data_IF_427961765584
#
_entry.id   IF_427961765584
#
_cell.length_a   1.000
_cell.length_b   1.000
_cell.length_c   1.000
_cell.angle_alpha   90.00
_cell.angle_beta   90.00
_cell.angle_gamma   90.00
#
_symmetry.space_group_name_H-M   'P 1'
#
loop_
_entity.id
_entity.type
_entity.pdbx_description
1 polymer ?
#
# COMPACT_ATOMS: atom_id res chain seq x y z
N UNK A 1 10.10 -18.02 -22.10
CA UNK A 1 10.25 -17.46 -21.77
C UNK A 1 10.12 -16.47 -21.04
N UNK A 2 10.03 -16.68 -21.11
CA UNK A 2 10.01 -16.00 -21.09
C UNK A 2 10.33 -15.24 -20.73
N UNK A 3 10.23 -14.68 -21.10
CA UNK A 3 10.14 -13.52 -21.23
C UNK A 3 10.53 -13.44 -19.68
N UNK A 4 10.75 -12.67 -20.82
CA UNK A 4 11.33 -12.47 -19.17
C UNK A 4 11.06 -10.74 -18.96
N UNK A 5 10.18 -10.48 -18.25
CA UNK A 5 10.05 -9.71 -17.57
C UNK A 5 10.33 -9.72 -16.25
N UNK A 6 11.46 -9.72 -15.76
CA UNK A 6 12.36 -9.81 -14.73
C UNK A 6 11.10 -9.27 -13.42
N UNK A 7 11.12 -9.80 -11.97
CA UNK A 7 10.51 -9.45 -10.74
C UNK A 7 10.77 -7.89 -10.66
N UNK A 8 11.83 -7.31 -10.82
CA UNK A 8 12.16 -6.39 -10.22
C UNK A 8 11.63 -5.32 -11.35
N UNK A 9 11.40 -5.49 -12.75
CA UNK A 9 10.86 -4.85 -13.77
C UNK A 9 9.18 -4.71 -13.69
N UNK A 10 8.77 -5.74 -13.23
CA UNK A 10 7.19 -5.54 -12.78
C UNK A 10 7.07 -5.12 -11.24
N UNK A 11 7.78 -5.03 -10.59
CA UNK A 11 7.35 -4.18 -9.58
C UNK A 11 7.89 -2.61 -9.13
N UNK A 12 8.80 -2.18 -10.26
CA UNK A 12 8.98 -0.62 -10.53
C UNK A 12 7.80 -0.29 -11.64
N UNK A 13 7.31 -1.02 -11.90
CA UNK A 13 6.20 -0.80 -12.66
C UNK A 13 4.74 -0.82 -11.78
N UNK A 14 4.90 -1.38 -10.58
CA UNK A 14 3.12 -1.52 -9.65
C UNK A 14 4.17 -0.51 -8.81
N UNK A 15 4.95 -0.23 -8.64
CA UNK A 15 5.18 1.00 -7.70
C UNK A 15 5.19 2.41 -8.49
N UNK A 16 5.69 2.79 -9.27
CA UNK A 16 4.84 3.92 -9.75
C UNK A 16 3.82 3.94 -10.51
N UNK A 17 2.77 2.82 -10.90
CA UNK A 17 1.46 2.59 -10.19
C UNK A 17 0.77 3.60 -9.31
N UNK A 18 1.44 2.34 -8.02
CA UNK A 18 1.19 3.03 -6.47
C UNK A 18 1.26 4.27 -6.02
N UNK A 19 2.46 4.62 -6.54
CA UNK A 19 2.94 5.98 -6.75
C UNK A 19 1.98 7.37 -6.48
N UNK A 20 1.48 6.79 -8.04
CA UNK A 20 0.14 7.55 -9.12
C UNK A 20 -1.12 8.04 -8.89
N UNK A 21 -0.97 6.56 -8.54
CA UNK A 21 -2.71 6.28 -8.00
C UNK A 21 -3.10 6.20 -6.36
N UNK A 22 -2.43 5.93 -5.75
CA UNK A 22 -2.27 5.54 -4.42
C UNK A 22 -2.07 6.67 -3.31
N UNK A 23 -1.51 7.87 -3.81
CA UNK A 23 -0.82 8.89 -3.19
C UNK A 23 -1.80 9.82 -1.88
N UNK A 24 -1.59 9.66 -0.54
CA UNK A 24 -2.47 9.77 0.13
C UNK A 24 -2.96 11.67 0.04
N UNK A 25 -4.26 12.04 0.03
CA UNK A 25 -4.38 13.20 0.30
C UNK A 25 -4.07 14.56 0.33
N UNK A 26 -3.71 13.91 2.11
CA UNK A 26 -3.10 14.84 2.69
C UNK A 26 -0.80 14.77 2.06
N UNK A 27 -0.87 14.34 1.32
CA UNK A 27 0.42 13.85 1.33
C UNK A 27 1.31 12.41 2.34
N UNK A 28 2.22 12.01 1.95
CA UNK A 28 3.21 11.40 2.81
C UNK A 28 3.74 11.97 3.56
N UNK A 29 3.90 11.64 4.71
CA UNK A 29 4.49 11.97 5.88
C UNK A 29 5.64 11.57 6.63
N UNK A 30 6.16 12.21 7.23
CA UNK A 30 7.87 11.31 7.88
C UNK A 30 7.55 10.08 8.44
N UNK A 31 8.19 8.92 7.75
CA UNK A 31 8.31 7.41 9.04
C UNK A 31 8.05 8.12 10.52
N UNK A 32 8.69 9.12 10.81
CA UNK A 32 9.05 9.32 12.43
C UNK A 32 7.27 9.77 12.97
N UNK A 33 6.41 10.73 11.88
CA UNK A 33 5.54 11.00 12.35
C UNK A 33 4.49 10.06 12.11
N UNK A 34 4.57 8.88 11.47
CA UNK A 34 3.49 7.78 10.95
C UNK A 34 3.34 6.86 12.40
N UNK A 35 4.86 6.80 13.23
CA UNK A 35 5.41 6.38 14.16
C UNK A 35 4.49 6.76 15.53
N UNK A 36 4.98 8.17 15.89
CA UNK A 36 3.99 8.91 16.47
C UNK A 36 2.87 9.14 16.72
N UNK A 37 1.78 8.96 15.10
CA UNK A 37 0.20 8.52 15.14
C UNK A 37 -0.26 7.48 15.73
N UNK A 38 0.96 6.45 15.01
CA UNK A 38 0.43 5.21 15.64
C UNK A 38 0.43 4.97 16.67
N UNK A 39 1.53 5.10 18.02
CA UNK A 39 1.90 5.17 19.07
C UNK A 39 0.75 5.66 19.80
N UNK A 40 -0.05 6.91 19.34
CA UNK A 40 -0.98 7.60 19.98
C UNK A 40 -2.16 6.86 19.62
N UNK A 41 -2.40 6.73 18.52
CA UNK A 41 -3.98 6.15 18.28
C UNK A 41 -4.38 4.59 17.93
N UNK A 42 -3.07 4.02 17.50
CA UNK A 42 -3.42 2.75 17.18
C UNK A 42 -3.72 2.38 16.31
N UNK A 43 -3.68 3.07 15.46
CA UNK A 43 -4.26 3.54 13.79
C UNK A 43 -3.72 4.56 12.66
N UNK A 44 -3.87 4.53 11.67
CA UNK A 44 -3.45 5.41 10.49
C UNK A 44 -4.41 5.39 9.25
N UNK A 45 -5.30 5.77 8.95
CA UNK A 45 -5.80 5.82 7.77
C UNK A 45 -5.11 6.52 6.91
N UNK A 46 -5.65 6.06 5.44
CA UNK A 46 -5.30 6.80 4.12
C UNK A 46 -6.00 7.13 2.99
N UNK A 47 -6.58 8.29 2.88
CA UNK A 47 -7.51 9.13 1.86
C UNK A 47 -7.47 9.04 0.87
N UNK A 48 -7.50 8.91 -0.10
CA UNK A 48 -8.04 8.94 -1.68
C UNK A 48 -8.85 9.51 -2.27
N UNK A 49 -9.12 10.89 -2.26
CA UNK A 49 -9.83 10.90 -2.91
C UNK A 49 -11.64 11.17 -2.07
N UNK A 50 -10.89 11.62 -0.85
CA UNK A 50 -11.94 11.60 0.22
C UNK A 50 -12.35 9.84 0.61
N UNK A 51 -11.95 9.41 0.49
CA UNK A 51 -12.20 7.79 0.82
C UNK A 51 -11.15 6.90 1.55
N UNK A 52 -11.40 6.34 2.23
CA UNK A 52 -9.95 5.15 3.20
C UNK A 52 -9.94 4.26 2.15
N UNK A 53 -8.69 4.40 1.42
CA UNK A 53 -8.38 3.24 0.34
C UNK A 53 -7.80 2.25 1.04
N UNK A 54 -7.07 2.29 2.14
CA UNK A 54 -6.41 1.76 3.06
C UNK A 54 -6.47 2.15 4.60
N UNK A 55 -6.02 1.25 5.47
CA UNK A 55 -5.54 1.50 6.86
C UNK A 55 -4.21 0.41 7.44
N UNK A 56 -3.86 1.31 8.94
CA UNK A 56 -3.00 0.35 9.41
C UNK A 56 -3.79 0.45 10.62
N UNK A 57 -4.23 -0.67 11.47
CA UNK A 57 -5.07 -0.56 12.33
C UNK A 57 -4.31 -1.41 13.42
N UNK A 58 -4.38 -1.53 14.75
CA UNK A 58 -3.37 -2.67 15.26
C UNK A 58 -2.44 -3.61 14.89
N UNK A 59 -1.30 -3.15 13.90
CA UNK A 59 -0.12 -3.54 13.23
C UNK A 59 -0.76 -4.21 12.14
N UNK A 60 -2.20 -3.96 12.08
CA UNK A 60 -2.84 -4.92 10.52
C UNK A 60 -3.03 -3.51 9.28
N UNK A 61 -2.56 -4.03 8.17
CA UNK A 61 -3.04 -3.21 7.08
C UNK A 61 -3.57 -3.91 6.37
N UNK A 62 -5.13 -2.98 5.95
CA UNK A 62 -5.73 -3.52 5.40
C UNK A 62 -6.12 -2.71 4.09
N UNK A 63 -6.02 -3.02 2.58
CA UNK A 63 -6.55 -2.89 1.98
C UNK A 63 -7.40 -2.91 0.98
N UNK A 64 -7.93 -1.83 0.61
CA UNK A 64 -9.89 -2.02 0.46
C UNK A 64 -9.67 -2.58 -1.48
N UNK A 65 -10.88 -2.61 -1.83
CA UNK A 65 -10.82 -3.61 -2.89
C UNK A 65 -10.40 -2.54 -4.41
N UNK A 66 -9.36 -3.41 -5.40
CA UNK A 66 -8.63 -2.50 -5.80
C UNK A 66 -8.89 -3.28 -7.31
N UNK A 67 -9.86 -3.33 -8.22
CA UNK A 67 -10.24 -3.79 -10.00
C UNK A 67 -9.50 -3.33 -10.56
N UNK A 68 -8.73 -2.00 -10.31
CA UNK A 68 -7.89 -2.04 -11.65
C UNK A 68 -6.53 -2.82 -11.29
N UNK A 69 -5.83 -2.71 -10.06
CA UNK A 69 -4.79 -3.72 -9.92
C UNK A 69 -4.71 -4.67 -9.88
N UNK A 70 -6.17 -5.85 -9.35
CA UNK A 70 -6.08 -6.42 -10.13
C UNK A 70 -6.31 -7.00 -11.44
N UNK A 71 -7.43 -5.99 -12.51
CA UNK A 71 -6.96 -6.16 -13.65
C UNK A 71 -5.67 -6.02 -14.45
N UNK A 72 -4.97 -5.18 -13.91
CA UNK A 72 -3.92 -4.61 -14.92
C UNK A 72 -2.31 -5.85 -14.01
N UNK A 73 -2.36 -6.37 -12.93
CA UNK A 73 -1.24 -6.54 -12.31
C UNK A 73 -1.47 -8.50 -11.75
N UNK A 74 -3.02 -8.45 -11.85
CA UNK A 74 -3.52 -10.12 -10.93
C UNK A 74 -3.02 -9.78 -9.52
N UNK A 75 -2.71 -11.10 -9.30
CA UNK A 75 -2.01 -10.74 -7.74
C UNK A 75 -0.54 -10.57 -7.64
N UNK A 76 0.29 -10.01 -8.37
CA UNK A 76 1.35 -9.81 -8.63
C UNK A 76 1.11 -8.80 -7.47
N UNK A 77 0.58 -7.31 -7.60
CA UNK A 77 0.95 -6.47 -6.69
C UNK A 77 0.87 -6.72 -5.80
N UNK A 78 -0.18 -7.19 -4.45
CA UNK A 78 -0.56 -7.63 -3.67
C UNK A 78 0.57 -7.36 -2.37
N UNK A 79 2.08 -8.22 -3.08
CA UNK A 79 3.27 -8.20 -2.10
C UNK A 79 3.80 -7.12 -2.22
N UNK A 80 3.86 -6.58 -3.57
CA UNK A 80 4.32 -5.23 -4.11
C UNK A 80 3.99 -4.08 -3.16
N UNK A 81 2.49 -4.27 -2.67
CA UNK A 81 1.79 -2.76 -2.13
C UNK A 81 1.91 -3.26 -0.59
N UNK A 82 2.76 -4.27 -0.29
CA UNK A 82 2.99 -4.37 1.56
C UNK A 82 3.99 -3.76 1.31
N UNK A 83 5.30 -3.76 0.35
CA UNK A 83 6.51 -3.59 0.90
C UNK A 83 6.46 -2.03 0.53
N UNK A 84 5.89 -1.57 -1.06
CA UNK A 84 5.28 -0.17 -0.86
C UNK A 84 5.19 0.48 0.11
N UNK A 85 4.15 0.43 1.02
CA UNK A 85 3.90 0.72 2.18
C UNK A 85 4.64 0.98 3.25
N UNK A 86 5.51 0.12 3.70
CA UNK A 86 6.42 -0.14 4.51
C UNK A 86 7.79 0.77 4.32
N UNK A 87 7.72 0.62 3.30
CA UNK A 87 9.01 1.81 2.44
C UNK A 87 8.63 3.24 2.48
N UNK A 88 7.62 3.53 2.82
CA UNK A 88 6.68 5.33 2.45
C UNK A 88 6.40 5.42 4.08
N UNK A 89 6.21 4.55 5.11
CA UNK A 89 5.65 4.56 5.86
C UNK A 89 6.28 4.31 7.14
N UNK A 90 7.53 3.61 7.51
CA UNK A 90 8.22 2.92 7.89
C UNK A 90 7.40 2.24 9.08
N UNK A 91 6.26 1.59 8.65
CA UNK A 91 5.58 1.26 9.67
C UNK A 91 5.66 -0.47 9.60
N UNK A 92 5.67 -1.37 10.63
CA UNK A 92 6.22 -2.46 10.43
C UNK A 92 4.72 -3.29 10.42
N UNK A 93 4.55 -4.29 9.18
CA UNK A 93 3.29 -4.63 9.21
C UNK A 93 3.41 -6.39 9.29
N UNK A 94 1.98 -6.43 10.37
CA UNK A 94 2.29 -7.89 11.29
C UNK A 94 0.84 -8.85 10.40
N UNK A 95 0.26 -7.85 9.84
CA UNK A 95 -1.16 -8.82 9.48
C UNK A 95 -1.60 -7.95 8.19
N UNK A 96 -1.62 -9.00 7.00
CA UNK A 96 -2.01 -8.00 6.34
C UNK A 96 -3.67 -8.95 5.41
N UNK A 97 -4.55 -7.77 4.77
CA UNK A 97 -5.28 -8.24 4.03
C UNK A 97 -5.67 -7.34 3.10
N UNK A 98 -6.37 -7.88 2.23
CA UNK A 98 -7.15 -7.36 0.95
C UNK A 98 -8.40 -7.81 0.60
N UNK A 99 -9.31 -6.59 0.70
CA UNK A 99 -10.41 -6.96 0.90
C UNK A 99 -11.14 -7.23 -0.51
N UNK A 100 -11.79 -8.56 -0.59
CA UNK A 100 -12.03 -8.92 -2.07
C UNK A 100 -13.39 -8.66 -2.64
N UNK A 101 -14.16 -8.64 -3.08
CA UNK A 101 -15.70 -8.09 -3.14
C UNK A 101 -16.32 -9.18 -3.64
#
# INVERSE_FOLDING_TARGET
MKYLISESKIESVIRKYLDDNYYPDYGWLEPEQYKEEYEKWDEVYFDIDDHIRYKYVSGKLTVGESPDLDGYFGDVWRPVFLSWFEDHTGLKVYEYKVLDE
#
